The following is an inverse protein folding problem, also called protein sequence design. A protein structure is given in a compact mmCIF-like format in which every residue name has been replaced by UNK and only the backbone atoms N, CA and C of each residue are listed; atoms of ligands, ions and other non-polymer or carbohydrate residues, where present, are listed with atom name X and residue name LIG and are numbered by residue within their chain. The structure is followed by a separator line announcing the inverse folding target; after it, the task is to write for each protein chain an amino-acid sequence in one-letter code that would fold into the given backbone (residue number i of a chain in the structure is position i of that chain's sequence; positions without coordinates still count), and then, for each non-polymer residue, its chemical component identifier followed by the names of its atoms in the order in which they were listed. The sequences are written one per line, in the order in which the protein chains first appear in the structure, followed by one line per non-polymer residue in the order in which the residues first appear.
data_IF_448531648389
#
_entry.id   IF_448531648389
#
_cell.length_a   1.000
_cell.length_b   1.000
_cell.length_c   1.000
_cell.angle_alpha   90.00
_cell.angle_beta   90.00
_cell.angle_gamma   90.00
#
_symmetry.space_group_name_H-M   'P 1'
#
loop_
_entity.id
_entity.type
_entity.pdbx_description
1 polymer ?
#
# COMPACT_ATOMS: atom_id res chain seq x y z
N UNK A 1 5.47 26.46 -14.42
CA UNK A 1 4.88 26.75 -12.88
C UNK A 1 4.59 25.93 -12.17
N UNK A 2 5.45 25.86 -10.79
CA UNK A 2 5.64 25.29 -9.78
C UNK A 2 4.21 24.90 -8.95
N UNK A 3 3.77 23.87 -9.20
CA UNK A 3 2.70 23.44 -8.68
C UNK A 3 3.09 23.42 -6.88
N UNK A 4 2.99 24.45 -5.98
CA UNK A 4 2.97 24.70 -4.54
C UNK A 4 1.63 23.72 -4.17
N UNK A 5 2.09 22.25 -3.70
CA UNK A 5 0.94 21.72 -3.43
C UNK A 5 0.55 22.49 -1.42
N UNK A 6 -0.41 23.42 -1.54
CA UNK A 6 -0.71 23.88 0.00
C UNK A 6 -1.33 23.07 0.23
N UNK A 7 -0.63 22.20 1.48
CA UNK A 7 -0.61 21.47 2.73
C UNK A 7 -1.33 22.01 3.32
N UNK A 8 -2.14 23.60 3.36
CA UNK A 8 -3.24 23.84 4.28
C UNK A 8 -4.43 23.53 3.88
N UNK A 9 -4.48 22.58 2.75
CA UNK A 9 -6.26 22.21 2.28
C UNK A 9 -6.10 20.94 3.09
N UNK A 10 -5.40 19.91 4.04
CA UNK A 10 -5.82 18.67 4.55
C UNK A 10 -6.35 19.58 5.59
N UNK A 11 -7.92 18.36 5.59
CA UNK A 11 -8.61 18.37 6.51
C UNK A 11 -8.05 17.39 7.53
N UNK A 12 -7.45 17.49 8.59
CA UNK A 12 -7.64 17.02 9.66
C UNK A 12 -8.47 16.00 10.61
N UNK A 13 -9.57 15.21 9.98
CA UNK A 13 -10.11 14.83 10.80
C UNK A 13 -9.58 14.39 11.97
N UNK A 14 -9.44 14.91 13.19
CA UNK A 14 -9.46 14.37 14.58
C UNK A 14 -10.47 12.83 14.97
N UNK A 15 -9.69 12.13 15.70
CA UNK A 15 -10.00 10.87 15.80
C UNK A 15 -11.40 11.19 16.55
N UNK A 16 -12.46 10.56 16.03
CA UNK A 16 -13.97 10.83 16.48
C UNK A 16 -14.26 9.23 17.08
N UNK A 17 -14.21 10.30 18.73
CA UNK A 17 -15.42 9.76 19.74
C UNK A 17 -15.26 7.96 19.89
N UNK A 18 -15.47 7.20 21.17
CA UNK A 18 -14.93 6.06 21.40
C UNK A 18 -16.36 5.05 21.34
N UNK A 19 -17.51 5.82 20.41
CA UNK A 19 -18.92 5.41 20.42
C UNK A 19 -19.29 4.91 19.04
N UNK A 20 -18.76 5.77 18.02
CA UNK A 20 -19.42 5.73 16.63
C UNK A 20 -19.14 4.14 16.11
N UNK A 21 -20.05 3.93 15.80
CA UNK A 21 -19.99 2.79 14.79
C UNK A 21 -19.87 3.06 13.50
N UNK A 22 -19.52 1.88 12.49
CA UNK A 22 -18.85 2.19 11.34
C UNK A 22 -19.86 3.25 10.49
N UNK A 23 -21.11 2.91 10.40
CA UNK A 23 -22.05 3.46 9.47
C UNK A 23 -22.24 4.86 10.10
N UNK A 24 -22.43 5.21 10.74
CA UNK A 24 -22.42 6.29 11.67
C UNK A 24 -21.01 7.46 11.23
N UNK A 25 -20.22 6.74 11.24
CA UNK A 25 -18.87 7.46 10.83
C UNK A 25 -18.30 7.58 9.63
N UNK A 26 -19.13 6.86 8.63
CA UNK A 26 -19.40 6.83 7.17
C UNK A 26 -20.47 8.06 6.83
N UNK A 27 -21.25 8.24 7.24
CA UNK A 27 -22.41 9.22 7.34
C UNK A 27 -21.52 10.68 7.73
N UNK A 28 -21.28 10.84 9.06
CA UNK A 28 -19.75 11.84 9.42
C UNK A 28 -18.72 12.54 7.95
N UNK A 29 -18.18 11.03 8.06
CA UNK A 29 -17.03 10.98 6.85
C UNK A 29 -17.90 11.91 5.31
N UNK A 30 -18.91 11.13 5.36
CA UNK A 30 -19.51 11.79 3.41
C UNK A 30 -20.32 13.66 3.48
N UNK A 31 -20.65 13.41 4.99
CA UNK A 31 -21.24 15.16 5.07
C UNK A 31 -20.42 16.16 5.01
N UNK A 32 -18.79 15.76 5.67
CA UNK A 32 -18.02 16.42 5.62
C UNK A 32 -16.89 16.77 4.27
N UNK A 33 -16.96 15.59 3.43
CA UNK A 33 -16.62 15.41 2.22
C UNK A 33 -18.06 16.55 1.26
N UNK A 34 -18.99 16.04 1.31
CA UNK A 34 -20.49 17.24 0.62
C UNK A 34 -19.94 18.80 1.07
N UNK A 35 -19.67 19.09 2.28
CA UNK A 35 -19.31 20.36 3.04
C UNK A 35 -18.26 21.12 2.51
N UNK A 36 -17.16 20.12 2.53
CA UNK A 36 -15.99 20.32 1.79
C UNK A 36 -16.14 20.75 -0.14
N UNK A 37 -16.90 19.89 -0.46
CA UNK A 37 -17.39 20.08 -2.46
C UNK A 37 -17.91 21.04 -2.22
N UNK A 38 -18.57 21.39 -1.55
CA UNK A 38 -19.68 23.31 -1.52
C UNK A 38 -18.56 23.96 -1.69
N UNK A 39 -17.27 24.37 -0.99
CA UNK A 39 -16.55 25.27 -1.20
C UNK A 39 -15.59 25.44 -2.95
N UNK A 40 -16.22 26.66 -3.13
CA UNK A 40 -15.65 27.10 -4.51
C UNK A 40 -13.93 27.01 -5.34
N UNK A 41 -13.47 27.13 -3.92
CA UNK A 41 -11.63 27.27 -4.28
C UNK A 41 -10.82 26.12 -4.49
N UNK A 42 -11.65 24.76 -4.08
CA UNK A 42 -11.29 23.10 -3.75
C UNK A 42 -12.13 22.88 -5.05
N UNK A 43 -10.40 22.66 -6.03
CA UNK A 43 -10.59 21.56 -6.98
C UNK A 43 -10.59 20.05 -6.80
N UNK A 44 -9.95 19.63 -5.61
CA UNK A 44 -9.30 18.65 -5.30
C UNK A 44 -9.93 18.54 -3.55
N UNK A 45 -10.67 17.15 -3.02
CA UNK A 45 -10.58 17.41 -1.59
C UNK A 45 -9.35 16.14 -0.93
N UNK A 46 -8.78 16.95 -0.16
CA UNK A 46 -7.98 15.69 0.54
C UNK A 46 -7.97 15.33 1.73
N UNK A 47 -8.48 13.93 2.41
CA UNK A 47 -8.73 13.83 3.45
C UNK A 47 -8.11 12.42 3.96
N UNK A 48 -7.40 13.30 5.34
CA UNK A 48 -6.35 12.42 6.22
C UNK A 48 -7.25 12.02 7.57
N UNK A 49 -7.18 10.32 7.37
CA UNK A 49 -7.38 9.84 8.51
C UNK A 49 -6.44 8.98 9.50
N UNK A 50 -6.37 9.57 10.80
CA UNK A 50 -5.02 9.52 11.43
C UNK A 50 -5.83 8.52 12.26
N UNK A 51 -4.71 7.09 12.25
CA UNK A 51 -4.70 6.05 13.56
C UNK A 51 -6.38 5.85 13.35
N UNK A 52 -7.47 5.92 12.94
CA UNK A 52 -8.86 4.98 13.03
C UNK A 52 -8.92 3.84 13.59
N UNK A 53 -10.13 3.35 14.04
CA UNK A 53 -9.80 1.99 14.94
C UNK A 53 -10.36 0.82 13.57
N UNK A 54 -9.50 -0.28 13.46
CA UNK A 54 -9.93 -1.02 12.18
C UNK A 54 -11.11 -1.16 11.92
N UNK A 55 -11.81 -2.06 12.94
CA UNK A 55 -13.26 -2.26 12.67
C UNK A 55 -14.07 -1.32 12.03
N UNK A 56 -14.11 -0.06 12.26
CA UNK A 56 -14.71 1.18 11.93
C UNK A 56 -14.47 1.78 10.53
N UNK A 57 -12.91 1.46 10.33
CA UNK A 57 -12.20 1.59 9.29
C UNK A 57 -12.76 0.19 7.38
N UNK A 58 -13.25 -1.01 8.71
CA UNK A 58 -13.50 -1.83 7.40
C UNK A 58 -14.96 -1.78 7.09
N UNK A 59 -15.96 -1.32 7.77
CA UNK A 59 -17.52 -0.83 8.12
C UNK A 59 -17.60 0.47 6.56
N UNK A 60 -16.80 1.51 7.19
CA UNK A 60 -17.00 3.10 6.50
C UNK A 60 -16.49 3.21 5.27
N UNK A 61 -15.46 2.55 5.37
CA UNK A 61 -14.20 2.74 4.07
C UNK A 61 -14.58 2.10 2.80
N UNK A 62 -15.29 1.34 2.96
CA UNK A 62 -15.66 0.36 1.80
C UNK A 62 -16.98 1.40 0.99
N UNK A 63 -17.81 1.96 1.60
CA UNK A 63 -19.05 2.89 1.38
C UNK A 63 -18.76 3.99 1.27
N UNK A 64 -17.52 4.75 2.16
CA UNK A 64 -17.08 5.72 1.02
C UNK A 64 -16.70 5.72 0.00
N UNK A 65 -15.55 4.63 -0.09
CA UNK A 65 -15.30 4.53 -1.45
C UNK A 65 -16.26 4.38 -3.07
N UNK A 66 -17.02 3.54 -1.85
CA UNK A 66 -18.15 3.36 -3.40
C UNK A 66 -18.81 4.86 -3.93
N UNK A 67 -19.43 5.83 -2.83
CA UNK A 67 -19.39 6.65 -2.93
C UNK A 67 -19.23 7.77 -3.83
N UNK A 68 -17.84 8.03 -3.10
CA UNK A 68 -16.95 8.40 -4.09
C UNK A 68 -16.56 8.18 -5.69
N UNK A 69 -16.47 7.06 -5.89
CA UNK A 69 -16.50 6.43 -7.11
C UNK A 69 -17.94 6.21 -8.28
N UNK A 70 -18.95 6.06 -7.47
CA UNK A 70 -19.82 5.84 -8.46
C UNK A 70 -19.89 7.79 -8.67
N UNK A 71 -20.18 8.46 -7.58
CA UNK A 71 -20.32 10.25 -8.38
C UNK A 71 -18.93 10.67 -8.64
N UNK A 72 -18.21 10.00 -8.88
CA UNK A 72 -16.80 10.41 -9.86
C UNK A 72 -16.51 11.67 -9.05
N UNK A 73 -16.03 11.50 -7.59
CA UNK A 73 -15.65 13.21 -6.75
C UNK A 73 -14.11 13.21 -6.63
N UNK A 74 -14.10 14.37 -6.76
CA UNK A 74 -12.31 15.01 -6.78
C UNK A 74 -11.73 14.54 -5.22
N UNK A 75 -12.05 12.93 -4.93
CA UNK A 75 -11.08 13.26 -3.74
C UNK A 75 -10.32 12.44 -3.40
N UNK A 76 -9.37 12.35 -2.58
CA UNK A 76 -8.22 11.84 -2.07
C UNK A 76 -7.96 11.43 -0.54
N UNK A 77 -7.92 10.11 -0.96
CA UNK A 77 -7.85 9.48 1.01
C UNK A 77 -6.82 9.19 1.48
N UNK A 78 -6.16 9.33 2.49
CA UNK A 78 -4.86 8.86 3.13
C UNK A 78 -5.30 8.80 4.56
N UNK A 79 -4.98 7.00 4.77
CA UNK A 79 -5.40 6.20 5.30
C UNK A 79 -4.32 6.02 6.76
N UNK A 80 -3.95 6.20 7.62
CA UNK A 80 -2.41 5.74 8.50
C UNK A 80 -2.61 4.71 9.78
N UNK A 81 -2.50 4.04 9.36
CA UNK A 81 -2.34 2.76 10.54
C UNK A 81 -1.21 2.59 11.04
N UNK A 82 -1.46 2.35 12.76
CA UNK A 82 -0.02 1.85 13.23
C UNK A 82 -0.37 0.30 13.63
N UNK A 83 0.54 -0.32 13.39
CA UNK A 83 0.52 -2.12 12.78
C UNK A 83 0.24 -2.36 14.02
N UNK A 84 1.15 -2.04 15.24
CA UNK A 84 0.96 -2.54 16.25
C UNK A 84 -0.18 -2.45 17.37
N UNK A 85 -1.38 -1.93 16.70
CA UNK A 85 -2.81 -1.88 17.11
C UNK A 85 -3.85 -2.72 16.35
N UNK A 86 -2.99 -3.48 15.50
CA UNK A 86 -4.00 -4.31 14.73
C UNK A 86 -3.87 -5.78 15.34
N UNK A 87 -4.76 -6.38 16.23
CA UNK A 87 -4.91 -7.60 16.79
C UNK A 87 -5.06 -8.40 15.64
N UNK A 88 -5.14 -9.96 16.14
CA UNK A 88 -4.62 -11.15 15.69
C UNK A 88 -6.38 -11.25 14.55
N UNK A 89 -7.70 -10.77 15.25
CA UNK A 89 -8.87 -10.74 15.12
C UNK A 89 -9.09 -9.19 13.64
N UNK A 90 -8.51 -8.78 13.94
CA UNK A 90 -8.42 -7.62 12.60
C UNK A 90 -7.42 -7.49 11.32
N UNK A 91 -6.73 -8.42 11.15
CA UNK A 91 -5.88 -9.27 9.74
C UNK A 91 -6.66 -8.86 8.92
N UNK A 92 -8.20 -10.05 9.29
CA UNK A 92 -8.86 -10.07 7.38
C UNK A 92 -9.60 -8.91 6.95
N UNK A 93 -9.94 -7.72 8.28
CA UNK A 93 -10.05 -6.43 7.74
C UNK A 93 -9.07 -5.86 7.28
N UNK A 94 -7.78 -5.55 7.81
CA UNK A 94 -6.72 -4.85 7.44
C UNK A 94 -6.58 -5.74 5.70
N UNK A 95 -6.26 -7.04 5.40
CA UNK A 95 -6.13 -7.72 4.21
C UNK A 95 -7.01 -7.08 3.02
N UNK A 96 -8.75 -6.89 3.68
CA UNK A 96 -9.56 -6.16 2.72
C UNK A 96 -9.04 -4.98 2.68
N UNK A 97 -9.33 -3.96 3.64
CA UNK A 97 -8.53 -2.68 3.04
C UNK A 97 -7.61 -2.03 2.44
N UNK A 98 -6.44 -3.37 2.33
CA UNK A 98 -5.72 -3.32 1.33
C UNK A 98 -5.95 -3.50 -0.11
N UNK A 99 -6.64 -4.50 -0.05
CA UNK A 99 -7.73 -4.33 -1.37
C UNK A 99 -7.99 -3.45 -1.99
N UNK A 100 -8.83 -2.77 -1.41
CA UNK A 100 -9.70 -1.75 -1.70
C UNK A 100 -8.89 -0.38 -1.67
N UNK A 101 -7.71 -0.11 -1.65
CA UNK A 101 -6.71 1.03 -2.15
C UNK A 101 -6.11 0.56 -3.11
N UNK A 102 -5.64 2.04 -3.62
CA UNK A 102 -5.09 2.26 -4.66
C UNK A 102 -3.44 1.77 -4.18
N UNK A 103 -2.75 2.66 -3.48
CA UNK A 103 -1.95 2.50 -2.86
C UNK A 103 -1.43 2.28 -1.33
N UNK A 104 -0.86 1.21 -0.97
CA UNK A 104 -0.22 0.22 0.34
C UNK A 104 1.31 1.07 0.80
N UNK A 105 1.49 1.23 1.40
CA UNK A 105 2.84 1.76 1.72
C UNK A 105 3.21 1.48 3.58
N UNK A 106 4.63 1.03 3.51
CA UNK A 106 4.62 0.50 4.93
C UNK A 106 5.88 1.05 5.31
N UNK A 107 5.94 1.30 6.58
CA UNK A 107 7.15 2.20 7.15
C UNK A 107 7.77 1.49 8.12
N UNK A 108 9.16 1.00 8.13
CA UNK A 108 9.58 0.33 9.60
C UNK A 108 10.61 1.61 9.51
N UNK A 109 10.76 1.83 10.90
CA UNK A 109 11.52 2.57 11.54
C UNK A 109 12.84 1.87 12.45
N UNK A 110 13.80 2.28 11.89
CA UNK A 110 15.00 1.62 12.45
C UNK A 110 15.38 1.64 14.27
N UNK A 111 14.33 2.80 14.77
CA UNK A 111 14.12 3.12 15.66
C UNK A 111 13.63 1.94 16.99
N UNK A 112 12.67 1.25 16.05
CA UNK A 112 12.46 -0.02 16.99
C UNK A 112 13.16 -1.19 17.08
N UNK A 113 14.41 -1.19 15.96
CA UNK A 113 15.03 -2.70 16.12
C UNK A 113 16.21 -2.73 17.16
N UNK A 114 15.91 -3.42 18.52
CA UNK A 114 16.91 -3.65 19.18
C UNK A 114 17.95 -4.50 19.17
N UNK A 115 17.38 -5.77 18.36
CA UNK A 115 17.94 -7.45 18.25
C UNK A 115 19.01 -6.53 17.22
N UNK A 116 18.39 -6.52 15.98
CA UNK A 116 19.72 -5.86 15.10
C UNK A 116 20.22 -4.70 14.69
N UNK A 117 20.91 -3.72 14.73
CA UNK A 117 21.29 -2.95 14.11
C UNK A 117 21.65 -2.26 12.88
N UNK A 118 20.38 -1.28 12.30
CA UNK A 118 20.47 -1.07 10.72
C UNK A 118 21.51 -1.70 10.27
N UNK A 119 22.71 -2.38 9.32
CA UNK A 119 23.43 -2.34 8.61
C UNK A 119 24.12 -0.84 8.50
N UNK A 120 26.03 -0.92 7.91
CA UNK A 120 26.68 0.07 7.88
C UNK A 120 25.84 0.65 7.24
N UNK A 121 26.13 0.78 5.52
CA UNK A 121 25.09 1.29 4.70
C UNK A 121 23.78 2.56 5.14
N UNK A 122 23.29 1.97 6.00
CA UNK A 122 21.56 2.57 6.72
C UNK A 122 21.78 3.14 7.58
N UNK A 123 22.97 3.31 8.23
CA UNK A 123 23.58 4.39 9.56
C UNK A 123 23.29 5.94 9.07
N UNK A 124 22.39 6.41 8.03
CA UNK A 124 22.35 7.87 7.72
C UNK A 124 20.66 7.67 7.87
N UNK A 125 20.44 6.70 7.71
CA UNK A 125 18.78 6.72 7.37
C UNK A 125 17.67 6.79 8.58
N UNK A 126 16.89 6.77 8.47
CA UNK A 126 15.99 7.05 10.31
C UNK A 126 15.44 5.31 9.80
N UNK A 127 14.58 5.32 8.82
CA UNK A 127 13.90 3.82 8.88
C UNK A 127 13.98 3.79 6.86
N UNK A 128 13.19 2.06 6.78
CA UNK A 128 12.83 2.06 5.04
C UNK A 128 11.18 2.12 4.95
N UNK A 129 11.12 2.35 4.01
CA UNK A 129 9.14 2.95 3.10
C UNK A 129 9.50 1.81 1.69
N UNK A 130 8.39 0.60 2.12
CA UNK A 130 8.22 -0.63 1.13
C UNK A 130 7.10 -0.13 1.06
N UNK A 131 6.58 -0.12 -0.60
CA UNK A 131 6.09 -0.08 -1.77
C UNK A 131 4.70 -1.24 -2.02
N UNK A 132 3.96 -2.06 -0.85
CA UNK A 132 3.22 -3.27 -1.36
C UNK A 132 2.18 -2.79 -2.31
N UNK A 133 1.85 -2.13 -2.77
CA UNK A 133 0.57 -2.09 -3.93
C UNK A 133 0.78 -0.64 -4.62
N UNK A 134 0.97 -0.58 -5.73
CA UNK A 134 0.65 0.57 -6.36
C UNK A 134 -0.41 0.48 -7.63
N UNK A 135 -1.50 0.30 -7.33
CA UNK A 135 -2.64 0.36 -8.73
C UNK A 135 -2.48 1.08 -9.81
N UNK A 136 -1.68 0.53 -10.83
CA UNK A 136 -1.16 1.78 -12.18
C UNK A 136 -2.52 0.67 -13.37
N UNK A 137 -3.06 2.42 -13.49
CA UNK A 137 -3.66 2.18 -14.93
C UNK A 137 -2.98 1.92 -16.17
N UNK A 138 -2.35 0.79 -16.74
CA UNK A 138 -2.38 0.76 -17.72
C UNK A 138 -3.20 0.62 -18.80
N UNK A 139 -2.04 1.37 -19.97
CA UNK A 139 -3.19 2.23 -21.12
C UNK A 139 -4.07 1.08 -21.92
N UNK A 140 -4.29 -0.54 -21.65
CA UNK A 140 -4.95 -1.24 -22.16
C UNK A 140 -6.52 -1.76 -21.19
N UNK A 141 -6.75 -0.95 -20.20
CA UNK A 141 -7.74 -0.25 -19.66
C UNK A 141 -8.36 0.56 -18.90
N UNK A 142 -8.07 1.49 -20.50
CA UNK A 142 -8.89 2.97 -20.72
C UNK A 142 -10.41 3.33 -20.63
N UNK A 143 -10.82 2.89 -19.55
CA UNK A 143 -12.04 3.35 -18.91
C UNK A 143 -12.70 3.11 -17.52
N UNK A 144 -11.11 3.01 -16.90
CA UNK A 144 -11.26 3.32 -15.31
C UNK A 144 -10.60 4.84 -14.76
N UNK A 145 -11.41 5.81 -14.47
CA UNK A 145 -10.94 7.06 -13.74
C UNK A 145 -10.62 6.23 -12.34
N UNK A 146 -9.11 6.83 -11.53
CA UNK A 146 -8.97 6.81 -10.61
C UNK A 146 -7.57 6.17 -10.40
N UNK A 147 -6.57 5.56 -11.33
CA UNK A 147 -5.02 6.01 -11.46
C UNK A 147 -4.53 7.38 -11.91
N UNK A 148 -3.87 7.91 -10.94
CA UNK A 148 -3.55 9.16 -11.41
C UNK A 148 -3.04 9.15 -12.71
N UNK A 149 -3.46 9.71 -13.97
CA UNK A 149 -3.12 9.80 -15.11
C UNK A 149 -1.83 10.36 -15.67
N UNK A 150 -0.59 10.74 -14.42
CA UNK A 150 0.28 11.06 -14.56
C UNK A 150 1.19 10.23 -14.45
N UNK A 151 1.15 9.15 -13.41
CA UNK A 151 1.89 8.14 -13.28
C UNK A 151 1.65 6.88 -13.85
N UNK A 152 2.40 7.38 -15.26
CA UNK A 152 2.25 5.62 -16.16
C UNK A 152 3.14 4.77 -15.83
N UNK A 153 4.50 5.18 -14.71
CA UNK A 153 5.22 4.27 -14.94
C UNK A 153 4.81 3.49 -13.23
N UNK A 154 5.06 2.16 -13.34
CA UNK A 154 5.41 1.61 -11.72
C UNK A 154 6.61 2.35 -11.13
N UNK A 155 6.79 2.69 -9.53
CA UNK A 155 7.65 2.86 -8.87
C UNK A 155 9.40 1.84 -8.90
N UNK A 156 10.11 3.01 -9.66
CA UNK A 156 11.14 2.48 -9.32
C UNK A 156 12.08 1.00 -9.04
N UNK A 157 11.85 0.81 -7.48
CA UNK A 157 11.53 -0.50 -6.68
C UNK A 157 10.75 -0.40 -5.70
N UNK A 158 10.45 -1.48 -5.04
CA UNK A 158 9.60 -1.48 -4.14
C UNK A 158 9.94 -1.11 -2.47
N UNK A 159 11.40 -0.92 -2.13
CA UNK A 159 11.86 -0.16 -1.01
C UNK A 159 13.22 0.85 -1.20
N UNK A 160 13.13 1.86 -0.61
CA UNK A 160 13.27 3.20 -0.07
C UNK A 160 14.14 3.24 0.97
N UNK A 161 14.76 4.46 1.37
CA UNK A 161 15.34 4.77 2.50
C UNK A 161 14.66 5.58 2.86
N UNK A 162 14.06 6.36 4.39
CA UNK A 162 14.12 6.80 4.53
C UNK A 162 14.25 8.12 5.15
N UNK A 163 15.12 9.38 5.29
CA UNK A 163 15.42 10.17 6.53
C UNK A 163 15.29 11.29 6.51
N UNK A 164 14.57 11.63 7.57
CA UNK A 164 14.42 12.65 7.99
C UNK A 164 15.22 14.04 7.97
N UNK A 165 15.60 15.39 7.66
CA UNK A 165 16.31 16.29 8.07
C UNK A 165 15.38 17.28 8.60
N UNK A 166 15.24 17.23 9.94
CA UNK A 166 14.60 18.39 10.30
C UNK A 166 13.01 18.86 9.73
N UNK A 167 12.64 19.37 9.05
CA UNK A 167 11.28 19.76 8.29
C UNK A 167 11.23 19.11 6.99
N UNK A 168 12.08 18.61 6.76
CA UNK A 168 11.72 17.82 5.22
C UNK A 168 12.32 15.68 5.69
N UNK A 169 11.33 15.51 4.90
CA UNK A 169 11.26 13.75 4.41
C UNK A 169 11.95 13.27 3.22
N UNK A 170 13.32 12.69 3.42
CA UNK A 170 13.59 12.42 2.61
C UNK A 170 13.74 11.07 1.68
N UNK A 171 12.90 10.84 1.05
CA UNK A 171 12.58 9.45 0.48
C UNK A 171 14.02 9.07 -0.42
N UNK A 172 14.98 7.83 -0.66
CA UNK A 172 15.65 7.59 -1.27
C UNK A 172 15.75 6.71 -1.89
N UNK A 173 16.26 6.06 -3.32
CA UNK A 173 16.21 4.88 -3.77
C UNK A 173 17.58 3.87 -3.19
N UNK A 174 17.44 2.68 -2.97
CA UNK A 174 18.46 2.10 -1.98
C UNK A 174 19.14 1.77 -3.26
N UNK A 175 20.71 1.43 -2.89
CA UNK A 175 21.77 0.98 -3.87
C UNK A 175 21.56 -0.04 -2.97
N UNK A 176 20.71 -1.13 -3.14
CA UNK A 176 21.54 -2.93 -2.37
C UNK A 176 22.61 -3.11 -3.88
N UNK A 177 23.12 -3.59 -3.65
CA UNK A 177 23.97 -4.19 -4.47
C UNK A 177 23.26 -5.77 -4.44
N UNK A 178 23.62 -6.18 -5.48
CA UNK A 178 23.26 -7.53 -5.74
C UNK A 178 23.37 -8.32 -5.25
N UNK A 179 22.91 -9.66 -4.69
CA UNK A 179 23.30 -9.99 -3.43
C UNK A 179 25.02 -11.52 -3.50
N UNK A 180 25.00 -11.27 -4.96
CA UNK A 180 26.40 -11.95 -5.33
C UNK A 180 27.37 -10.77 -4.73
N UNK A 181 27.60 -9.78 -3.95
CA UNK A 181 28.84 -8.99 -3.58
C UNK A 181 28.66 -9.28 -2.16
N UNK A 182 27.64 -9.73 -1.30
CA UNK A 182 27.23 -9.72 -0.11
C UNK A 182 27.91 -11.13 0.30
N UNK A 183 29.24 -10.98 0.95
CA UNK A 183 30.70 -12.19 1.36
C UNK A 183 29.81 -12.42 2.39
N UNK A 184 29.33 -13.71 2.49
CA UNK A 184 29.11 -14.60 3.07
C UNK A 184 27.86 -15.19 3.22
N UNK A 185 27.16 -15.11 1.68
CA UNK A 185 26.10 -15.91 1.38
C UNK A 185 25.81 -17.00 0.53
N UNK A 186 25.93 -18.20 1.77
CA UNK A 186 25.87 -19.29 1.49
C UNK A 186 24.60 -20.04 0.22
N UNK A 187 24.60 -20.16 -0.64
CA UNK A 187 23.46 -21.18 -1.78
C UNK A 187 22.74 -21.68 -0.91
N UNK A 188 21.11 -21.53 -1.16
CA UNK A 188 20.04 -22.46 -1.16
C UNK A 188 18.97 -21.52 -1.73
N UNK A 189 18.31 -21.94 -2.98
CA UNK A 189 16.54 -21.27 -3.51
C UNK A 189 16.88 -20.91 -4.87
N UNK A 190 17.95 -21.32 -5.81
CA UNK A 190 17.37 -20.36 -6.94
C UNK A 190 16.56 -21.26 -7.88
N UNK A 191 15.19 -20.60 -7.71
CA UNK A 191 14.02 -21.27 -8.73
C UNK A 191 14.39 -20.20 -10.48
N UNK A 192 14.62 -21.48 -10.85
CA UNK A 192 14.37 -21.89 -12.24
C UNK A 192 14.48 -20.52 -13.41
N UNK A 193 15.41 -20.11 -13.91
CA UNK A 193 15.74 -19.60 -14.88
C UNK A 193 15.24 -19.98 -16.20
N UNK A 194 13.82 -19.17 -16.89
CA UNK A 194 12.85 -19.23 -17.57
C UNK A 194 13.71 -18.65 -18.57
N UNK A 195 14.45 -19.85 -19.28
CA UNK A 195 14.67 -20.11 -20.71
C UNK A 195 14.58 -20.74 -21.48
N UNK A 196 14.12 -19.99 -23.09
CA UNK A 196 12.83 -20.44 -24.09
C UNK A 196 13.46 -21.38 -24.98
N UNK A 197 12.31 -21.73 -25.76
CA UNK A 197 12.74 -21.79 -27.41
C UNK A 197 13.50 -23.66 -27.61
N UNK A 198 12.45 -24.30 -27.78
CA UNK A 198 12.75 -25.77 -28.94
C UNK A 198 11.43 -26.07 -29.72
N UNK A 199 11.06 -26.29 -30.72
CA UNK A 199 10.15 -27.05 -31.37
C UNK A 199 10.81 -28.44 -31.70
N UNK A 200 9.84 -29.21 -32.00
CA UNK A 200 9.56 -30.66 -32.02
C UNK A 200 9.39 -31.85 -31.05
N UNK A 201 8.85 -32.46 -31.36
CA UNK A 201 7.51 -32.81 -32.29
C UNK A 201 6.33 -34.18 -31.87
N UNK A 202 5.37 -34.51 -32.20
CA UNK A 202 4.05 -34.89 -32.09
C UNK A 202 4.95 -36.35 -31.25
N UNK A 203 4.07 -37.26 -30.46
CA UNK A 203 3.19 -38.25 -30.20
C UNK A 203 2.57 -38.57 -28.96
N UNK A 204 1.54 -39.21 -29.36
CA UNK A 204 0.00 -39.35 -28.39
C UNK A 204 0.29 -40.65 -27.29
N UNK A 205 0.03 -39.88 -26.07
CA UNK A 205 0.33 -41.29 -25.20
C UNK A 205 -1.16 -40.65 -24.16
N UNK A 206 -2.25 -41.55 -24.00
CA UNK A 206 -3.37 -41.44 -22.60
C UNK A 206 -3.15 -41.86 -21.66
N UNK A 207 -3.59 -41.07 -20.69
CA UNK A 207 -3.58 -42.05 -19.17
C UNK A 207 -4.09 -40.38 -18.25
N UNK A 208 -5.73 -40.86 -17.97
CA UNK A 208 -6.32 -41.41 -17.02
C UNK A 208 -5.90 -40.60 -15.45
N UNK A 209 -7.10 -40.05 -15.12
CA UNK A 209 -7.36 -39.75 -13.38
C UNK A 209 -6.15 -39.71 -12.32
N UNK A 210 -7.00 -38.48 -11.35
CA UNK A 210 -6.34 -38.41 -10.23
C UNK A 210 -7.14 -37.51 -9.36
N UNK A 211 -8.06 -37.26 -8.81
CA UNK A 211 -8.48 -36.40 -7.72
C UNK A 211 -6.93 -36.13 -6.87
N UNK A 212 -7.27 -34.97 -5.69
CA UNK A 212 -6.40 -35.45 -4.56
C UNK A 212 -5.36 -33.81 -4.12
N UNK A 213 -6.43 -33.19 -2.92
CA UNK A 213 -5.94 -32.39 -2.22
C UNK A 213 -4.81 -32.89 -0.93
N UNK A 214 -3.61 -32.23 -1.44
CA UNK A 214 -2.95 -32.08 0.19
C UNK A 214 -1.21 -31.64 0.09
N UNK A 215 -0.92 -30.27 0.67
CA UNK A 215 -0.08 -29.52 0.62
C UNK A 215 -0.48 -27.99 1.20
N UNK A 216 -0.21 -27.50 2.52
CA UNK A 216 1.16 -28.27 3.09
C UNK A 216 1.33 -26.72 3.64
N UNK A 217 1.42 -26.17 4.73
CA UNK A 217 2.42 -25.29 5.75
C UNK A 217 3.53 -24.81 4.71
N UNK A 218 3.68 -23.55 5.59
CA UNK A 218 4.63 -22.71 5.85
C UNK A 218 4.13 -21.09 6.01
N UNK A 219 4.42 -21.26 7.64
CA UNK A 219 4.98 -20.06 8.20
C UNK A 219 5.20 -18.34 8.07
N UNK A 220 4.06 -18.36 8.98
CA UNK A 220 4.09 -16.64 9.03
C UNK A 220 4.92 -15.89 10.55
N UNK A 221 6.22 -15.60 9.82
CA UNK A 221 6.90 -14.50 10.95
C UNK A 221 6.99 -13.28 10.37
N UNK A 222 6.52 -12.42 11.27
CA UNK A 222 5.78 -11.88 12.45
C UNK A 222 4.91 -11.31 12.28
#
# INVERSE_FOLDING_TARGET
MKDQIDLRAFVHTEVVSCRMDGVRYYRHLRSRVDELLTQPWRKVVRILLYHPKMQILNSALPLLLNYIREKQLPVVLLVAVQPWTIRSQDIPAARRLQRLSDVVLEVEGFASRQTYPPPAEFRTLHGLLHVTKVSTVTAAASSGHFADATVSKRPAAFLYGIKRDRRKLHIQLLHIPPEEYAEGGSSVGGTGVRSGGGRMSAETKKATGGCGSVGGSTHLEF
#
